data_IF_764487479673
#
_entry.id   IF_764487479673
#
_cell.length_a   1.000
_cell.length_b   1.000
_cell.length_c   1.000
_cell.angle_alpha   90.00
_cell.angle_beta   90.00
_cell.angle_gamma   90.00
#
_symmetry.space_group_name_H-M   'P 1'
#
loop_
_entity.id
_entity.type
_entity.pdbx_description
1 polymer ?
#
# COMPACT_ATOMS: atom_id res chain seq x y z
N UNK A 1 28.20 -13.73 3.83
CA UNK A 1 26.89 -13.78 3.41
C UNK A 1 27.50 -12.72 1.79
N UNK A 2 27.91 -13.02 0.95
CA UNK A 2 27.85 -12.54 -0.23
C UNK A 2 26.93 -11.43 -0.37
N UNK A 3 27.94 -9.79 -0.67
CA UNK A 3 26.82 -8.77 -0.98
C UNK A 3 25.37 -8.91 -1.57
N UNK A 4 24.10 -9.37 -0.78
CA UNK A 4 22.72 -9.32 -1.30
C UNK A 4 22.51 -8.14 -1.88
N UNK A 5 21.44 -7.34 -2.63
CA UNK A 5 20.96 -6.32 -2.54
C UNK A 5 19.53 -6.21 -2.37
N UNK A 6 18.37 -6.15 -1.23
CA UNK A 6 17.61 -5.82 -1.64
C UNK A 6 16.47 -4.60 -1.89
N UNK A 7 16.08 -4.62 -3.05
CA UNK A 7 15.49 -3.61 -4.06
C UNK A 7 14.28 -3.79 -4.06
N UNK A 8 13.00 -4.64 -3.05
CA UNK A 8 11.44 -5.39 -3.08
C UNK A 8 10.74 -4.71 -1.85
N UNK A 9 10.99 -3.63 -1.86
CA UNK A 9 10.53 -3.15 -0.23
C UNK A 9 9.14 -2.69 -0.64
N UNK A 10 8.47 -2.37 -2.01
CA UNK A 10 7.09 -2.40 -2.08
C UNK A 10 6.10 -3.82 -2.03
N UNK A 11 6.87 -4.67 -1.91
CA UNK A 11 6.28 -6.39 -1.49
C UNK A 11 6.18 -6.38 0.09
N UNK A 12 7.85 -6.16 0.63
CA UNK A 12 7.66 -6.51 2.13
C UNK A 12 9.02 -5.53 2.34
N UNK A 13 8.90 -4.75 3.58
CA UNK A 13 10.19 -4.14 3.78
C UNK A 13 10.80 -4.91 5.53
N UNK A 14 12.45 -4.94 5.39
CA UNK A 14 12.95 -5.63 6.95
C UNK A 14 12.29 -5.04 7.81
N UNK A 15 11.91 -5.35 9.21
CA UNK A 15 11.48 -4.36 10.56
C UNK A 15 13.02 -3.63 11.06
N UNK A 16 12.52 -2.31 11.22
CA UNK A 16 13.11 -1.64 11.64
C UNK A 16 14.23 -2.19 13.72
N UNK A 17 15.54 -2.26 13.68
CA UNK A 17 16.07 -2.15 14.77
C UNK A 17 15.27 -2.17 16.20
N UNK A 18 14.91 -1.12 16.14
CA UNK A 18 14.00 -0.62 16.97
C UNK A 18 12.41 -0.71 17.00
N UNK A 19 11.60 -0.75 16.51
CA UNK A 19 10.48 -1.91 16.61
C UNK A 19 10.72 -3.17 16.68
N UNK A 20 11.82 -3.84 16.62
CA UNK A 20 12.34 -5.14 17.18
C UNK A 20 12.32 -5.32 18.80
N UNK A 21 13.33 -4.27 19.14
CA UNK A 21 13.21 -3.81 20.57
C UNK A 21 11.66 -3.35 21.50
N UNK A 22 10.98 -2.54 20.84
CA UNK A 22 9.71 -2.30 20.92
C UNK A 22 9.23 -3.51 20.97
N UNK A 23 9.09 -4.18 20.52
CA UNK A 23 7.80 -5.64 20.33
C UNK A 23 8.60 -6.60 21.76
N UNK A 24 9.84 -6.47 21.97
CA UNK A 24 10.34 -7.55 22.58
C UNK A 24 9.81 -7.32 23.45
N UNK A 25 10.05 -6.03 24.26
CA UNK A 25 9.55 -5.14 25.54
C UNK A 25 8.48 -5.39 25.61
N UNK A 26 7.33 -5.44 24.10
CA UNK A 26 6.02 -5.52 24.81
C UNK A 26 5.68 -7.20 25.26
N UNK A 27 6.41 -7.96 24.34
CA UNK A 27 5.71 -9.35 24.57
C UNK A 27 6.46 -9.86 25.84
N UNK A 28 7.88 -9.56 26.05
CA UNK A 28 8.16 -9.66 27.94
C UNK A 28 7.62 -9.34 28.91
N UNK A 29 7.24 -7.83 28.85
CA UNK A 29 6.68 -6.97 29.89
C UNK A 29 5.53 -6.70 30.34
N UNK A 30 4.43 -6.99 28.61
CA UNK A 30 3.06 -6.27 28.68
C UNK A 30 2.31 -7.73 28.33
N UNK A 31 2.07 -8.85 28.97
CA UNK A 31 1.37 -10.00 28.76
C UNK A 31 0.05 -9.70 28.94
N UNK A 32 -0.73 -9.20 29.46
CA UNK A 32 -1.64 -9.11 30.00
C UNK A 32 -2.96 -8.97 29.00
N UNK A 33 -4.23 -9.70 29.51
CA UNK A 33 -5.11 -9.30 28.07
C UNK A 33 -5.90 -7.99 28.60
N UNK A 34 -5.94 -6.49 27.28
CA UNK A 34 -6.03 -5.44 27.68
C UNK A 34 -7.27 -5.46 28.25
N UNK A 35 -8.24 -6.49 28.52
CA UNK A 35 -9.78 -6.45 28.71
C UNK A 35 -10.12 -7.03 29.99
N UNK A 36 -8.39 -7.38 30.63
CA UNK A 36 -8.91 -7.32 32.07
C UNK A 36 -8.77 -6.56 33.47
N UNK A 37 -9.64 -6.44 34.07
CA UNK A 37 -9.28 -5.69 35.34
C UNK A 37 -8.40 -5.71 36.28
N UNK A 38 -7.49 -6.37 36.38
CA UNK A 38 -6.20 -6.57 37.19
C UNK A 38 -5.16 -5.52 36.79
N UNK A 39 -3.93 -5.91 37.87
CA UNK A 39 -2.52 -4.66 37.14
C UNK A 39 -2.27 -5.30 35.40
N UNK A 40 -1.83 -6.37 35.10
CA UNK A 40 -1.17 -6.80 34.10
C UNK A 40 -2.17 -6.44 32.83
N UNK A 41 -3.90 -6.03 33.08
CA UNK A 41 -4.75 -6.00 31.78
C UNK A 41 -4.38 -4.62 31.80
N UNK A 42 -4.58 -3.87 33.07
CA UNK A 42 -4.78 -1.82 32.97
C UNK A 42 -3.32 -1.49 32.05
N UNK A 43 -2.19 -2.59 32.64
CA UNK A 43 -0.66 -2.34 31.34
C UNK A 43 -1.07 -2.77 30.33
N UNK A 44 -1.67 -3.68 29.52
CA UNK A 44 -1.70 -4.10 28.43
C UNK A 44 -2.26 -2.90 27.65
N UNK A 45 -3.45 -2.77 28.77
CA UNK A 45 -4.70 -1.56 27.73
C UNK A 45 -4.17 -0.23 27.81
N UNK A 46 -2.97 0.08 28.42
CA UNK A 46 -1.96 1.62 28.77
C UNK A 46 -1.00 1.39 26.95
N UNK A 47 -0.65 0.32 26.67
CA UNK A 47 0.09 0.58 25.98
C UNK A 47 -0.78 0.53 24.42
N UNK A 48 -1.59 -0.45 24.50
CA UNK A 48 -3.08 -0.43 23.39
C UNK A 48 -3.40 0.62 23.03
N UNK A 49 -3.42 1.96 24.50
CA UNK A 49 -3.74 3.05 23.97
C UNK A 49 -3.11 4.28 23.50
N UNK A 50 -1.88 4.12 24.25
CA UNK A 50 -0.82 4.65 23.68
C UNK A 50 -0.11 4.61 22.18
N UNK A 51 -0.38 3.38 21.66
CA UNK A 51 -0.21 2.99 20.29
C UNK A 51 -1.43 3.57 19.43
N UNK A 52 -2.63 3.50 19.68
CA UNK A 52 -3.72 4.14 19.22
C UNK A 52 -3.66 5.61 19.44
N UNK A 53 -3.32 6.23 19.87
CA UNK A 53 -2.83 7.53 20.08
C UNK A 53 -2.19 8.08 19.09
N UNK A 54 -0.63 7.43 18.99
CA UNK A 54 0.25 7.26 18.29
C UNK A 54 0.24 7.47 16.69
N UNK A 55 -0.76 6.21 16.36
CA UNK A 55 -1.53 6.05 15.03
C UNK A 55 -2.53 7.05 14.42
N UNK A 56 -3.02 7.01 15.25
CA UNK A 56 -4.04 8.45 15.22
C UNK A 56 -3.91 9.57 14.89
N UNK A 57 -2.75 10.03 15.38
CA UNK A 57 -1.72 11.66 15.40
C UNK A 57 -1.08 11.73 14.17
N UNK A 58 -0.61 10.38 13.92
CA UNK A 58 0.19 10.09 12.46
C UNK A 58 -0.66 10.57 11.22
N UNK A 59 -2.17 10.52 11.14
CA UNK A 59 -3.00 10.84 10.58
C UNK A 59 -3.95 11.82 10.37
N UNK A 60 -3.88 12.80 11.30
CA UNK A 60 -4.86 13.80 11.97
C UNK A 60 -5.81 13.21 12.37
N UNK A 61 -6.59 12.16 12.97
CA UNK A 61 -7.43 11.26 13.23
C UNK A 61 -7.47 11.68 15.15
N UNK A 62 -8.86 10.83 15.30
CA UNK A 62 -9.01 10.75 16.95
C UNK A 62 -9.03 8.95 17.13
N UNK A 63 -8.62 9.11 18.28
CA UNK A 63 -8.44 7.40 18.55
C UNK A 63 -9.50 6.52 18.86
N UNK A 64 -11.03 6.99 18.88
CA UNK A 64 -11.36 6.18 18.73
C UNK A 64 -12.15 5.39 16.71
N UNK A 65 -11.86 6.61 15.88
CA UNK A 65 -11.46 6.20 14.79
C UNK A 65 -10.76 5.47 14.33
N UNK A 66 -9.86 4.77 14.95
CA UNK A 66 -8.70 3.34 14.64
C UNK A 66 -9.27 1.96 15.24
N UNK A 67 -9.02 1.47 13.88
CA UNK A 67 -9.58 -0.20 14.49
C UNK A 67 -8.02 -0.41 14.09
N UNK A 68 -7.45 -1.72 14.87
CA UNK A 68 -6.61 -2.34 14.48
C UNK A 68 -6.93 -3.14 13.95
N UNK A 69 -6.20 -3.97 12.67
CA UNK A 69 -6.35 -5.13 11.91
C UNK A 69 -5.24 -5.83 11.60
N UNK A 70 -5.12 -7.14 10.72
CA UNK A 70 -4.46 -7.54 10.82
C UNK A 70 -3.52 -7.58 9.64
N UNK A 71 -3.89 -6.18 8.30
CA UNK A 71 -3.25 -5.76 7.51
C UNK A 71 -4.08 -5.01 6.48
N UNK A 72 -3.41 -4.66 4.96
CA UNK A 72 -4.11 -4.21 4.56
C UNK A 72 -5.44 -5.12 3.96
N UNK A 73 -5.46 -5.87 3.65
CA UNK A 73 -6.29 -7.29 2.94
C UNK A 73 -7.30 -7.04 4.14
N UNK A 74 -7.80 -7.38 5.46
CA UNK A 74 -8.41 -7.03 6.30
C UNK A 74 -8.91 -5.90 6.32
N UNK A 75 -7.99 -4.45 6.39
CA UNK A 75 -8.47 -3.16 6.54
C UNK A 75 -9.45 -2.78 5.29
N UNK A 76 -9.14 -3.63 4.39
CA UNK A 76 -9.89 -3.19 2.70
C UNK A 76 -11.27 -4.22 2.68
N UNK A 77 -10.75 -5.20 2.97
CA UNK A 77 -12.18 -6.36 3.24
C UNK A 77 -13.63 -5.71 3.56
N UNK A 78 -12.88 -5.04 5.10
CA UNK A 78 -13.94 -4.76 6.49
C UNK A 78 -14.04 -3.38 5.93
N UNK A 79 -13.82 -2.48 5.56
CA UNK A 79 -14.28 -1.08 4.86
C UNK A 79 -15.04 -1.14 3.48
N UNK A 80 -14.70 -2.00 2.73
CA UNK A 80 -15.39 -2.46 1.46
C UNK A 80 -16.80 -3.44 1.54
N UNK A 81 -16.49 -4.15 2.35
CA UNK A 81 -17.91 -4.82 2.50
C UNK A 81 -18.61 -4.53 3.35
N UNK A 82 -18.12 -3.89 4.50
CA UNK A 82 -18.80 -3.22 5.67
C UNK A 82 -19.40 -1.55 5.18
N UNK A 83 -18.90 -1.09 4.17
CA UNK A 83 -19.40 -0.11 3.65
C UNK A 83 -20.74 -0.19 2.59
N UNK A 84 -20.74 -1.33 1.82
CA UNK A 84 -21.67 -1.71 0.90
C UNK A 84 -22.62 -2.18 1.82
N UNK A 85 -22.52 -3.34 2.85
CA UNK A 85 -23.64 -4.13 3.76
C UNK A 85 -24.59 -3.05 3.99
N UNK A 86 -23.45 -2.07 5.09
CA UNK A 86 -24.41 -0.94 5.86
C UNK A 86 -25.22 0.27 4.89
N UNK A 87 -24.79 0.25 3.29
CA UNK A 87 -25.58 1.23 2.86
C UNK A 87 -26.21 0.81 1.62
N UNK A 88 -26.86 -0.58 1.71
CA UNK A 88 -27.24 -1.43 0.50
C UNK A 88 -28.99 -0.64 0.05
N UNK A 89 -29.62 -0.09 1.54
CA UNK A 89 -30.56 0.70 1.49
C UNK A 89 -30.71 1.67 0.88
N UNK A 90 -30.12 2.47 0.69
CA UNK A 90 -29.12 4.03 -0.35
C UNK A 90 -28.84 3.50 -1.67
N UNK A 91 -28.72 2.30 -2.02
CA UNK A 91 -28.09 2.10 -3.17
C UNK A 91 -27.20 0.48 -3.49
N UNK A 92 -27.02 0.64 -4.86
CA UNK A 92 -25.91 -1.12 -4.68
C UNK A 92 -24.55 -0.71 -6.24
N UNK A 93 -24.63 0.62 -5.95
CA UNK A 93 -23.21 0.89 -6.78
C UNK A 93 -22.56 1.18 -6.34
N UNK A 94 -20.81 0.61 -6.50
CA UNK A 94 -19.37 1.13 -6.55
C UNK A 94 -18.72 1.31 -7.68
N UNK A 95 -18.03 2.45 -6.83
CA UNK A 95 -16.77 2.88 -7.95
C UNK A 95 -15.83 2.28 -7.49
N UNK A 96 -14.62 1.70 -8.02
CA UNK A 96 -13.51 1.72 -8.06
C UNK A 96 -12.67 1.96 -8.90
N UNK A 97 -10.59 2.03 -9.16
CA UNK A 97 -10.37 1.87 -9.84
C UNK A 97 -9.99 0.47 -10.86
N UNK A 98 -9.13 0.42 -12.29
CA UNK A 98 -8.65 -0.72 -12.96
C UNK A 98 -7.20 -1.03 -11.98
N UNK A 99 -6.48 -0.10 -11.41
CA UNK A 99 -5.32 -0.55 -10.75
C UNK A 99 -5.18 -0.65 -9.44
N UNK A 100 -6.35 -0.59 -8.86
CA UNK A 100 -6.70 -1.26 -6.99
C UNK A 100 -5.21 -2.27 -6.70
N UNK A 101 -5.28 -2.53 -5.27
CA UNK A 101 -4.50 -3.94 -5.14
C UNK A 101 -5.76 -5.18 -5.17
N UNK A 102 -5.09 -6.00 -5.15
CA UNK A 102 -5.89 -7.51 -5.10
C UNK A 102 -6.86 -7.99 -4.32
N UNK A 103 -6.92 -7.02 -2.73
CA UNK A 103 -7.17 -6.88 -1.71
C UNK A 103 -9.22 -5.79 -2.17
N UNK A 104 -8.84 -4.77 -2.82
CA UNK A 104 -9.92 -4.13 -3.10
C UNK A 104 -10.72 -4.70 -4.62
N UNK A 105 -9.70 -5.57 -5.72
CA UNK A 105 -10.40 -5.70 -6.56
C UNK A 105 -11.38 -6.92 -6.49
N UNK A 106 -10.72 -8.05 -5.84
CA UNK A 106 -11.94 -9.39 -5.49
C UNK A 106 -12.87 -8.96 -4.17
N UNK A 107 -12.70 -7.94 -3.66
CA UNK A 107 -13.72 -7.82 -3.13
C UNK A 107 -14.39 -7.27 -3.48
N UNK A 108 -14.64 -6.24 -4.69
CA UNK A 108 -15.49 -6.19 -5.38
C UNK A 108 -16.20 -6.93 -6.13
N UNK A 109 -15.37 -7.70 -7.09
CA UNK A 109 -15.75 -9.25 -7.65
C UNK A 109 -16.94 -9.81 -6.55
N UNK A 110 -16.30 -10.31 -5.40
CA UNK A 110 -17.35 -10.77 -4.53
C UNK A 110 -18.38 -9.92 -4.18
N UNK A 111 -18.97 -8.90 -3.79
CA UNK A 111 -19.50 -7.77 -4.00
C UNK A 111 -20.62 -7.47 -5.17
N UNK A 112 -20.06 -8.08 -6.53
CA UNK A 112 -20.82 -8.36 -7.56
C UNK A 112 -21.58 -9.96 -7.65
N UNK A 113 -21.14 -10.82 -6.82
CA UNK A 113 -21.73 -12.02 -6.87
C UNK A 113 -23.28 -11.90 -5.91
N UNK A 114 -22.83 -10.61 -5.26
CA UNK A 114 -23.84 -10.79 -3.91
C UNK A 114 -24.69 -9.60 -4.40
N UNK A 115 -25.01 -9.02 -5.84
CA UNK A 115 -25.90 -8.14 -6.47
C UNK A 115 -25.35 -6.68 -6.60
N UNK A 116 -24.64 -6.27 -6.40
CA UNK A 116 -24.06 -5.42 -6.27
C UNK A 116 -23.30 -4.80 -7.85
N UNK A 117 -23.63 -3.44 -8.07
CA UNK A 117 -23.31 -3.19 -9.15
C UNK A 117 -22.13 -2.24 -9.22
N UNK A 118 -20.63 -2.68 -10.18
CA UNK A 118 -19.29 -2.20 -9.71
C UNK A 118 -18.45 -1.56 -11.42
N UNK A 119 -18.12 -0.28 -11.23
CA UNK A 119 -17.50 0.51 -12.06
C UNK A 119 -16.15 0.51 -12.17
N UNK A 120 -15.16 0.00 -12.89
CA UNK A 120 -13.99 0.36 -12.46
C UNK A 120 -13.17 1.48 -13.53
N UNK A 121 -13.25 2.02 -12.54
CA UNK A 121 -12.54 3.14 -13.63
C UNK A 121 -11.63 3.63 -13.98
N UNK A 122 -11.56 3.13 -15.83
CA UNK A 122 -9.87 3.49 -16.32
C UNK A 122 -8.76 4.67 -15.62
N UNK A 123 -7.83 4.34 -16.27
CA UNK A 123 -6.42 5.37 -15.72
C UNK A 123 -6.04 5.74 -16.65
N UNK A 124 -5.11 6.96 -17.27
CA UNK A 124 -4.35 7.12 -18.12
C UNK A 124 -3.14 6.93 -18.34
N UNK A 125 -2.31 6.91 -19.43
CA UNK A 125 -1.08 6.33 -19.60
C UNK A 125 -0.08 6.53 -18.67
N UNK A 126 -0.35 7.54 -17.74
CA UNK A 126 0.45 7.90 -16.19
C UNK A 126 -0.24 6.60 -14.74
N UNK A 127 -1.39 6.12 -15.22
CA UNK A 127 -2.22 5.62 -14.14
C UNK A 127 -3.00 6.45 -13.25
N UNK A 128 -3.31 7.79 -13.89
CA UNK A 128 -4.23 8.43 -12.86
C UNK A 128 -5.56 8.30 -13.25
N UNK A 129 -6.50 8.41 -12.03
CA UNK A 129 -7.89 8.64 -12.58
C UNK A 129 -8.32 9.63 -12.65
N UNK A 130 -8.75 10.14 -13.66
CA UNK A 130 -9.85 11.08 -14.35
C UNK A 130 -10.98 12.08 -13.41
N UNK A 131 -10.38 12.88 -12.93
CA UNK A 131 -11.83 13.62 -11.73
C UNK A 131 -12.95 13.55 -13.05
N UNK A 132 -13.20 13.39 -13.85
CA UNK A 132 -14.05 14.13 -14.93
C UNK A 132 -14.97 11.84 -14.99
N UNK A 133 -13.99 11.64 -15.35
CA UNK A 133 -14.42 9.56 -15.27
C UNK A 133 -15.05 9.45 -13.80
N UNK A 134 -14.42 9.96 -12.91
CA UNK A 134 -15.43 9.50 -11.67
C UNK A 134 -16.84 10.43 -11.67
N UNK A 135 -16.65 11.79 -12.19
CA UNK A 135 -17.85 12.38 -11.97
C UNK A 135 -18.92 11.80 -13.07
N UNK A 136 -18.41 11.58 -14.10
CA UNK A 136 -19.50 10.59 -15.23
C UNK A 136 -20.24 9.91 -14.71
N UNK A 137 -19.45 8.68 -13.37
CA UNK A 137 -19.74 7.25 -13.12
C UNK A 137 -20.47 7.71 -11.96
N UNK A 138 -20.47 8.74 -11.13
CA UNK A 138 -21.52 9.06 -10.14
C UNK A 138 -22.82 8.81 -10.29
N UNK A 139 -23.61 8.39 -9.77
CA UNK A 139 -25.18 8.19 -9.61
C UNK A 139 -25.45 8.48 -8.31
N UNK A 140 -26.89 8.60 -8.24
CA UNK A 140 -27.53 8.77 -6.89
C UNK A 140 -27.66 7.80 -6.25
N UNK A 141 -27.17 6.52 -6.96
CA UNK A 141 -27.55 5.53 -5.84
C UNK A 141 -26.28 4.63 -5.91
N UNK A 142 -25.07 5.44 -5.94
CA UNK A 142 -23.88 5.36 -5.44
C UNK A 142 -23.61 4.86 -4.42
N UNK A 143 -23.22 4.15 -3.85
CA UNK A 143 -22.76 4.01 -2.37
C UNK A 143 -21.27 4.00 -1.79
N UNK A 144 -20.41 3.54 -2.49
CA UNK A 144 -19.16 3.72 -2.24
C UNK A 144 -18.11 4.02 -3.46
N UNK A 145 -16.98 4.68 -3.07
CA UNK A 145 -16.23 5.29 -4.27
C UNK A 145 -14.68 4.02 -3.38
N UNK A 146 -13.75 3.94 -3.57
CA UNK A 146 -12.57 3.06 -3.41
C UNK A 146 -11.97 3.12 -4.15
N UNK A 147 -10.64 4.53 -3.99
CA UNK A 147 -9.67 4.53 -4.83
C UNK A 147 -8.51 4.37 -3.92
N UNK A 148 -7.01 3.47 -4.31
CA UNK A 148 -6.14 3.55 -4.01
C UNK A 148 -4.80 4.64 -3.73
N UNK A 149 -4.58 5.40 -2.77
CA UNK A 149 -3.94 6.67 -2.39
C UNK A 149 -3.02 6.55 -3.40
N UNK A 150 -1.85 5.65 -3.66
CA UNK A 150 -0.69 5.06 -4.14
C UNK A 150 -0.34 3.88 -4.65
N UNK A 151 -0.43 3.66 -5.67
CA UNK A 151 -0.05 2.70 -6.66
C UNK A 151 1.59 1.46 -6.08
N UNK A 152 1.18 0.15 -5.82
CA UNK A 152 1.93 -0.12 -5.47
C UNK A 152 3.26 -0.77 -6.50
N UNK A 153 2.71 -1.02 -7.82
CA UNK A 153 3.50 -1.54 -9.01
C UNK A 153 4.02 -0.51 -9.80
N UNK A 154 3.40 0.60 -9.95
CA UNK A 154 3.99 2.19 -10.94
C UNK A 154 4.66 2.81 -10.07
N UNK A 155 3.87 3.13 -8.53
CA UNK A 155 4.22 4.19 -8.02
C UNK A 155 3.01 5.49 -8.42
N UNK A 156 2.69 5.61 -8.93
CA UNK A 156 1.16 6.98 -9.27
C UNK A 156 0.95 7.06 -8.12
N UNK A 157 0.88 8.39 -7.73
CA UNK A 157 -0.06 8.62 -6.36
C UNK A 157 -1.47 9.22 -7.21
N UNK A 158 -2.86 9.02 -6.86
CA UNK A 158 -3.96 9.39 -7.04
C UNK A 158 -4.41 10.54 -6.44
N UNK A 159 -5.11 11.75 -7.23
CA UNK A 159 -5.65 12.82 -6.89
C UNK A 159 -7.01 12.72 -5.62
N UNK A 160 -6.27 12.43 -4.50
CA UNK A 160 -7.29 11.77 -3.44
C UNK A 160 -7.88 13.09 -2.90
N UNK A 161 -7.58 14.12 -2.48
CA UNK A 161 -7.90 15.15 -2.26
C UNK A 161 -9.20 15.99 -2.98
N UNK A 162 -8.56 15.46 -4.42
CA UNK A 162 -9.97 16.23 -5.50
C UNK A 162 -11.11 15.24 -5.24
N UNK A 163 -10.88 14.16 -5.74
CA UNK A 163 -11.87 12.91 -5.58
C UNK A 163 -12.55 13.43 -4.07
N UNK A 164 -12.22 13.91 -3.06
CA UNK A 164 -12.76 13.92 -1.51
C UNK A 164 -13.73 15.37 -1.79
N UNK A 165 -13.11 16.32 -2.58
CA UNK A 165 -13.63 17.42 -3.08
C UNK A 165 -15.21 16.94 -3.74
N UNK A 166 -15.09 16.10 -4.31
CA UNK A 166 -16.18 15.84 -5.66
C UNK A 166 -17.29 14.99 -4.60
N UNK A 167 -16.59 14.37 -3.32
CA UNK A 167 -17.69 13.40 -3.27
C UNK A 167 -18.36 14.32 -1.82
N UNK A 168 -17.66 15.23 -1.53
CA UNK A 168 -18.32 16.30 -0.26
C UNK A 168 -19.34 15.88 0.22
N UNK A 169 -20.47 16.49 -0.99
CA UNK A 169 -21.92 16.65 -0.71
C UNK A 169 -22.70 15.45 -1.77
N UNK A 170 -22.12 14.14 -1.92
CA UNK A 170 -22.23 12.67 -2.15
C UNK A 170 -22.70 12.13 -1.10
N UNK A 171 -23.39 10.84 -1.27
CA UNK A 171 -23.86 10.01 -0.11
C UNK A 171 -22.93 8.94 -0.18
N UNK A 172 -22.26 8.50 -1.32
CA UNK A 172 -21.15 7.32 -0.90
C UNK A 172 -20.16 8.15 -0.28
N UNK A 173 -19.47 6.54 0.36
CA UNK A 173 -18.43 6.97 1.48
C UNK A 173 -17.82 6.32 0.78
N UNK A 174 -16.28 7.44 1.06
CA UNK A 174 -14.73 7.34 0.47
C UNK A 174 -14.01 6.80 1.39
N UNK A 175 -13.92 5.33 0.75
CA UNK A 175 -12.47 4.42 1.03
C UNK A 175 -10.94 4.53 0.46
N UNK A 176 -10.13 4.50 0.99
CA UNK A 176 -8.65 4.82 0.53
C UNK A 176 -7.82 3.55 0.50
N UNK A 177 -7.21 3.03 -0.13
CA UNK A 177 -6.38 1.79 0.11
C UNK A 177 -5.10 2.94 0.38
N UNK A 178 -4.16 2.94 1.89
CA UNK A 178 -3.05 3.65 1.57
C UNK A 178 -2.13 3.16 2.08
N UNK A 179 -1.68 1.65 1.80
CA UNK A 179 -0.73 0.87 2.55
C UNK A 179 0.23 1.30 1.57
N UNK A 180 0.71 1.93 0.73
CA UNK A 180 1.90 2.33 0.16
C UNK A 180 2.43 3.98 0.07
N UNK A 181 1.43 4.83 0.99
CA UNK A 181 1.07 6.00 0.98
C UNK A 181 1.80 6.39 2.03
N UNK A 182 1.25 5.52 3.19
CA UNK A 182 1.37 5.59 4.71
C UNK A 182 3.39 5.95 4.78
N UNK A 183 3.15 6.57 5.72
CA UNK A 183 4.62 6.63 6.35
C UNK A 183 5.54 7.75 5.09
N UNK A 184 4.87 7.64 3.80
CA UNK A 184 5.77 8.47 2.70
C UNK A 184 5.02 9.81 2.23
N UNK A 185 3.96 9.41 2.49
CA UNK A 185 3.09 11.31 2.13
C UNK A 185 2.47 11.43 3.51
N UNK A 186 2.17 13.00 3.18
CA UNK A 186 1.73 13.61 4.31
C UNK A 186 0.11 13.30 4.28
N UNK A 187 -0.47 12.19 5.28
CA UNK A 187 -1.90 12.15 4.99
C UNK A 187 -2.56 12.70 6.30
N UNK A 188 -3.17 13.90 6.04
CA UNK A 188 -4.58 14.39 7.01
C UNK A 188 -6.09 13.86 6.07
N UNK A 189 -6.32 13.42 7.13
CA UNK A 189 -7.78 12.33 6.80
C UNK A 189 -8.93 13.37 6.71
N UNK A 190 -8.56 14.48 6.98
CA UNK A 190 -9.91 15.32 6.90
C UNK A 190 -9.88 16.79 5.63
N UNK A 191 -8.86 16.87 5.41
CA UNK A 191 -8.18 17.48 4.21
C UNK A 191 -8.06 16.62 2.98
N UNK A 192 -7.75 14.91 3.01
CA UNK A 192 -8.52 14.35 2.11
C UNK A 192 -9.66 14.19 1.88
N UNK A 193 -10.37 14.36 3.16
CA UNK A 193 -11.81 14.34 2.76
C UNK A 193 -12.42 12.56 2.58
N UNK A 194 -11.60 12.11 3.40
CA UNK A 194 -12.04 10.67 3.71
C UNK A 194 -12.68 9.82 4.39
N UNK A 195 -13.62 9.18 4.32
CA UNK A 195 -14.43 8.19 5.37
C UNK A 195 -13.72 7.10 5.90
N UNK A 196 -13.07 6.66 5.05
CA UNK A 196 -12.21 5.23 5.37
C UNK A 196 -10.73 5.18 4.41
N UNK A 197 -9.78 4.81 5.54
CA UNK A 197 -7.95 4.74 5.13
C UNK A 197 -7.47 3.65 6.13
N UNK A 198 -7.24 2.75 4.80
CA UNK A 198 -6.47 1.59 4.80
C UNK A 198 -5.04 1.54 5.38
N UNK A 199 -4.23 0.91 5.79
CA UNK A 199 -3.13 0.59 6.48
C UNK A 199 -2.52 -0.33 6.49
N UNK A 200 -0.92 -1.16 6.30
CA UNK A 200 -0.14 -2.04 6.36
C UNK A 200 0.93 -1.66 7.25
N UNK A 201 1.45 -2.48 8.68
CA UNK A 201 3.03 -2.15 8.82
C UNK A 201 3.79 -2.61 8.53
N UNK A 202 4.04 -3.83 7.58
CA UNK A 202 5.22 -4.17 7.04
C UNK A 202 5.58 -3.32 6.04
N UNK A 203 4.94 -2.20 5.22
CA UNK A 203 5.27 -1.36 4.64
C UNK A 203 6.17 -0.20 5.03
N UNK A 204 6.17 0.28 6.06
CA UNK A 204 6.76 0.70 6.88
C UNK A 204 7.32 0.56 7.91
N UNK A 205 8.56 -1.03 7.25
CA UNK A 205 9.27 -1.15 8.38
C UNK A 205 9.11 -1.87 9.82
N UNK A 206 7.78 -2.15 10.04
CA UNK A 206 6.80 -2.59 10.88
C UNK A 206 6.13 -4.30 10.41
N UNK A 207 6.11 -5.11 11.96
CA UNK A 207 5.93 -6.54 11.71
C UNK A 207 4.59 -6.34 10.75
N UNK A 208 5.12 -7.71 10.39
CA UNK A 208 3.85 -8.38 9.23
C UNK A 208 2.35 -8.72 10.35
N UNK A 209 1.17 -8.96 10.00
CA UNK A 209 0.08 -9.45 10.57
C UNK A 209 -0.24 -8.14 11.46
N UNK A 210 0.02 -6.95 11.53
CA UNK A 210 -0.77 -5.98 11.72
C UNK A 210 -0.89 -4.57 10.77
N UNK A 211 -2.01 -3.94 10.95
CA UNK A 211 -2.31 -3.23 9.94
C UNK A 211 -3.43 -1.96 11.03
N UNK A 212 -4.00 -0.66 10.48
CA UNK A 212 -5.35 -0.14 10.91
C UNK A 212 -6.34 -0.15 9.57
N UNK A 213 -7.87 0.11 10.22
CA UNK A 213 -8.43 0.91 9.28
C UNK A 213 -8.80 1.98 9.92
N UNK A 214 -8.99 3.20 9.46
CA UNK A 214 -9.19 4.54 9.72
C UNK A 214 -10.85 5.09 9.16
N UNK A 215 -11.88 4.67 10.64
CA UNK A 215 -13.29 5.02 10.14
C UNK A 215 -13.97 6.28 11.13
N UNK A 216 -14.06 7.22 9.60
CA UNK A 216 -14.44 8.18 10.59
C UNK A 216 -15.68 8.15 11.47
N UNK A 217 -15.57 9.40 12.45
CA UNK A 217 -16.62 9.29 13.20
C UNK A 217 -18.39 9.53 12.46
N UNK A 218 -18.96 8.35 13.00
CA UNK A 218 -20.15 8.48 12.30
C UNK A 218 -20.40 7.59 10.85
N UNK A 219 -19.39 7.77 10.33
CA UNK A 219 -19.84 6.38 8.93
C UNK A 219 -19.61 4.73 9.91
N UNK A 220 -20.88 3.96 9.10
CA UNK A 220 -21.80 3.09 9.32
C UNK A 220 -21.16 1.66 8.31
N UNK A 221 -20.64 1.04 9.24
CA UNK A 221 -20.05 -0.44 8.55
C UNK A 221 -20.33 -1.82 9.48
N UNK A 222 -21.01 -2.78 8.75
CA UNK A 222 -21.13 -3.80 8.98
C UNK A 222 -20.12 -4.62 9.13
N UNK A 223 -20.16 -5.27 10.36
CA UNK A 223 -18.49 -5.58 11.08
C UNK A 223 -18.51 -7.10 10.75
N UNK A 224 -17.53 -8.08 9.99
CA UNK A 224 -17.69 -9.07 9.28
C UNK A 224 -16.86 -10.23 10.17
N UNK A 225 -16.12 -9.79 12.08
CA UNK A 225 -15.97 -10.81 12.19
C UNK A 225 -16.52 -10.46 13.65
N UNK A 226 -17.20 -11.53 13.85
CA UNK A 226 -18.48 -11.82 15.32
C UNK A 226 -17.18 -12.36 16.11
N UNK A 227 -17.46 -11.92 17.72
CA UNK A 227 -16.97 -12.55 18.95
C UNK A 227 -16.88 -11.61 19.74
N UNK A 228 -15.83 -11.31 20.41
CA UNK A 228 -15.62 -10.26 22.00
C UNK A 228 -15.90 -9.04 21.46
N UNK A 229 -16.00 -7.76 22.01
CA UNK A 229 -16.04 -6.23 22.34
C UNK A 229 -14.61 -5.94 22.07
N UNK A 230 -13.67 -6.07 21.50
CA UNK A 230 -12.42 -6.44 20.91
C UNK A 230 -12.44 -4.92 20.17
N UNK A 231 -11.55 -3.63 19.19
CA UNK A 231 -11.62 -2.44 19.22
C UNK A 231 -13.44 -2.04 19.33
N UNK A 232 -13.74 -1.89 20.26
CA UNK A 232 -15.20 -1.65 20.36
C UNK A 232 -16.56 -1.84 19.77
N UNK A 233 -16.20 -3.25 20.01
CA UNK A 233 -17.16 -4.23 19.23
C UNK A 233 -17.26 -3.90 18.16
N UNK A 234 -16.02 -3.42 17.11
CA UNK A 234 -16.07 -3.40 15.68
C UNK A 234 -14.85 -4.19 15.33
N UNK A 235 -13.91 -5.01 15.76
CA UNK A 235 -13.33 -6.47 15.26
C UNK A 235 -13.02 -6.79 16.73
N UNK A 236 -13.25 -8.11 16.40
CA UNK A 236 -13.38 -9.13 17.43
C UNK A 236 -11.97 -10.09 17.35
N UNK A 237 -11.80 -10.14 18.43
CA UNK A 237 -10.73 -11.49 19.13
C UNK A 237 -9.52 -10.53 19.94
N UNK A 238 -9.03 -10.89 20.25
CA UNK A 238 -7.67 -10.39 21.30
C UNK A 238 -6.67 -9.71 20.78
N UNK A 239 -5.81 -8.74 20.98
CA UNK A 239 -5.67 -7.52 20.35
C UNK A 239 -4.17 -8.29 20.12
N UNK A 240 -3.84 -8.23 18.86
CA UNK A 240 -2.00 -8.56 18.88
C UNK A 240 -1.35 -7.33 19.40
N UNK A 241 -1.13 -6.86 20.68
CA UNK A 241 -0.46 -6.02 21.16
C UNK A 241 1.19 -5.67 20.72
N UNK A 242 1.98 -6.76 21.02
CA UNK A 242 3.31 -6.78 20.58
C UNK A 242 3.38 -6.48 19.08
N UNK A 243 2.46 -6.87 18.27
CA UNK A 243 2.51 -6.12 16.74
C UNK A 243 2.13 -4.54 16.67
N UNK A 244 1.01 -4.53 17.28
CA UNK A 244 0.32 -2.58 18.04
C UNK A 244 1.68 -1.83 17.88
N UNK A 245 2.11 -2.34 19.16
CA UNK A 245 3.16 -0.99 19.65
C UNK A 245 4.60 -1.04 18.51
N UNK A 246 4.74 -2.27 17.98
CA UNK A 246 5.75 -2.42 16.92
C UNK A 246 5.34 -1.46 15.52
N UNK A 247 4.08 -1.90 15.45
CA UNK A 247 3.85 -0.83 14.50
C UNK A 247 3.51 0.30 14.91
N UNK A 248 3.11 1.09 15.98
CA UNK A 248 3.38 2.34 16.57
C UNK A 248 4.87 2.83 16.51
N UNK A 249 5.43 2.22 16.99
CA UNK A 249 7.21 2.57 16.72
C UNK A 249 7.39 3.11 15.36
N UNK A 250 7.01 1.89 14.12
CA UNK A 250 7.63 2.23 12.84
C UNK A 250 7.22 3.38 12.53
N UNK A 251 5.71 3.62 12.72
CA UNK A 251 4.80 4.88 12.44
C UNK A 251 5.75 6.01 13.16
N UNK A 252 6.00 5.81 13.92
CA UNK A 252 6.82 7.12 14.74
C UNK A 252 8.53 7.38 14.13
N UNK A 253 8.85 6.78 14.05
CA UNK A 253 10.14 6.56 12.69
C UNK A 253 9.81 7.28 11.63
N UNK A 254 9.27 6.44 10.81
CA UNK A 254 8.87 7.10 9.36
C UNK A 254 8.37 8.58 9.47
N UNK A 255 7.26 8.88 10.67
CA UNK A 255 6.97 10.28 10.28
C UNK A 255 8.60 11.00 10.67
N UNK A 256 9.42 11.26 11.50
CA UNK A 256 10.29 12.03 11.95
C UNK A 256 11.26 12.11 10.78
N UNK A 257 11.44 10.46 9.86
CA UNK A 257 12.38 10.35 9.22
C UNK A 257 11.88 10.32 7.66
N UNK A 258 10.79 10.96 7.35
CA UNK A 258 9.97 10.85 6.04
C UNK A 258 10.66 11.64 4.87
N UNK A 259 10.70 12.96 4.93
CA UNK A 259 11.46 14.06 4.49
C UNK A 259 12.47 13.74 4.04
N UNK A 260 13.71 13.40 5.01
CA UNK A 260 15.01 12.83 4.22
C UNK A 260 14.75 11.49 3.66
N UNK A 261 14.12 10.52 3.95
CA UNK A 261 13.91 9.38 3.47
C UNK A 261 13.26 9.31 1.26
N UNK A 262 12.38 10.33 1.35
CA UNK A 262 11.86 10.39 0.73
C UNK A 262 13.04 11.28 -0.63
N UNK A 263 13.44 12.07 -0.12
CA UNK A 263 15.01 12.82 -0.87
C UNK A 263 15.69 11.82 -0.93
N UNK A 264 16.66 10.83 -0.10
CA UNK A 264 17.31 9.47 -0.50
C UNK A 264 16.60 8.99 -1.64
N UNK A 265 15.83 8.39 -1.50
CA UNK A 265 14.70 7.26 -2.83
C UNK A 265 14.48 8.14 -3.67
N UNK A 266 14.53 9.06 -4.25
CA UNK A 266 13.93 10.52 -5.23
C UNK A 266 15.57 10.27 -5.77
N UNK A 267 16.76 10.47 -4.52
CA UNK A 267 18.21 10.59 -5.64
C UNK A 267 18.77 9.21 -5.45
N UNK A 268 18.20 7.75 -5.81
CA UNK A 268 18.29 6.74 -5.77
C UNK A 268 17.79 6.23 -6.99
N UNK A 269 16.74 6.76 -7.62
CA UNK A 269 15.85 6.54 -8.49
C UNK A 269 16.81 7.40 -9.83
N UNK A 270 17.19 8.83 -9.55
CA UNK A 270 18.16 9.91 -10.51
C UNK A 270 19.27 8.83 -11.05
N UNK A 271 19.62 8.62 -10.01
CA UNK A 271 20.77 7.81 -9.61
C UNK A 271 21.71 6.46 -10.75
N UNK A 272 20.47 5.85 -10.69
CA UNK A 272 20.56 4.44 -11.52
C UNK A 272 19.69 4.89 -12.66
N UNK A 273 18.82 5.83 -13.12
CA UNK A 273 18.36 6.14 -14.40
C UNK A 273 19.77 7.11 -15.20
N UNK A 274 20.75 7.65 -14.67
CA UNK A 274 22.32 8.76 -14.97
C UNK A 274 22.99 7.25 -15.44
N UNK A 275 22.94 6.26 -14.71
CA UNK A 275 24.57 5.26 -14.75
C UNK A 275 23.79 4.34 -15.98
N UNK A 276 22.34 4.43 -16.58
CA UNK A 276 22.04 3.62 -17.36
C UNK A 276 21.56 4.54 -18.87
N UNK A 277 21.61 5.78 -18.31
CA UNK A 277 21.52 6.46 -19.87
C UNK A 277 23.24 6.57 -20.06
N UNK A 278 24.06 6.81 -18.84
CA UNK A 278 25.63 6.91 -19.67
C UNK A 278 26.15 5.50 -20.28
N UNK A 279 25.69 4.46 -19.76
CA UNK A 279 25.34 2.94 -20.80
C UNK A 279 25.04 3.40 -21.80
N UNK A 280 24.33 3.86 -22.21
CA UNK A 280 23.44 4.12 -23.63
C UNK A 280 22.20 2.84 -23.60
N UNK A 281 21.87 2.29 -22.09
CA UNK A 281 20.49 1.82 -22.36
C UNK A 281 19.20 2.17 -22.24
N UNK A 282 18.57 1.86 -23.41
CA UNK A 282 17.36 1.97 -24.00
C UNK A 282 16.22 1.46 -22.18
N UNK A 283 15.58 2.70 -21.97
CA UNK A 283 14.58 2.39 -21.02
C UNK A 283 13.29 3.20 -20.64
N UNK A 284 12.27 2.84 -20.68
CA UNK A 284 11.08 4.09 -20.12
C UNK A 284 10.40 3.80 -18.72
N UNK A 285 10.61 4.76 -18.08
CA UNK A 285 10.11 4.90 -16.42
C UNK A 285 8.42 4.86 -16.56
N UNK A 286 7.51 4.29 -15.69
CA UNK A 286 6.15 4.06 -15.85
C UNK A 286 5.89 5.03 -14.60
N UNK A 287 4.62 5.67 -14.97
CA UNK A 287 3.78 6.75 -14.28
C UNK A 287 4.85 8.23 -14.65
N UNK A 288 4.50 9.30 -14.42
CA UNK A 288 4.63 10.65 -14.19
C UNK A 288 5.41 10.87 -12.75
N UNK A 289 6.59 11.33 -13.29
CA UNK A 289 7.80 11.58 -12.10
C UNK A 289 7.49 12.23 -11.14
N UNK A 290 6.66 13.29 -11.30
CA UNK A 290 6.33 14.11 -10.19
C UNK A 290 5.08 14.25 -9.26
N UNK A 291 4.37 13.15 -9.97
CA UNK A 291 3.69 12.35 -9.15
C UNK A 291 3.72 10.52 -8.37
N UNK A 292 4.70 10.35 -8.45
CA UNK A 292 5.24 9.02 -7.93
C UNK A 292 5.58 8.47 -6.22
N UNK A 293 5.37 7.73 -5.56
CA UNK A 293 5.91 7.35 -4.21
C UNK A 293 7.45 7.48 -4.60
N UNK A 294 7.93 7.91 -3.52
CA UNK A 294 9.49 8.10 -4.00
C UNK A 294 10.62 6.87 -4.01
N UNK A 295 9.84 5.99 -3.59
CA UNK A 295 10.40 4.69 -2.89
C UNK A 295 10.33 3.37 -4.00
N UNK A 296 9.07 3.93 -5.29
CA UNK A 296 8.76 2.84 -5.95
C UNK A 296 9.26 3.41 -7.59
N UNK A 297 10.28 2.14 -8.19
CA UNK A 297 10.88 2.57 -9.35
C UNK A 297 10.43 1.40 -10.49
N UNK A 298 9.41 2.32 -11.16
CA UNK A 298 9.16 0.90 -12.08
C UNK A 298 9.82 1.34 -13.69
N UNK A 299 10.24 0.16 -14.11
CA UNK A 299 11.22 0.79 -15.37
C UNK A 299 10.45 -0.53 -16.46
N UNK A 300 10.50 -0.25 -17.81
CA UNK A 300 10.50 -0.93 -18.75
C UNK A 300 11.54 -1.01 -19.63
N UNK A 301 12.73 -2.02 -19.86
CA UNK A 301 13.67 -2.66 -20.87
C UNK A 301 12.77 -2.90 -22.06
N UNK A 302 13.13 -2.65 -23.29
CA UNK A 302 12.36 -3.21 -24.57
C UNK A 302 12.73 -3.34 -24.94
N UNK A 303 12.53 -4.96 -25.37
CA UNK A 303 12.95 -6.29 -25.98
C UNK A 303 13.62 -7.34 -25.02
N UNK A 304 13.61 -6.55 -23.72
CA UNK A 304 14.25 -7.57 -22.76
C UNK A 304 12.90 -8.52 -21.87
N UNK A 305 12.89 -9.51 -21.94
CA UNK A 305 12.42 -10.16 -21.38
C UNK A 305 12.07 -10.37 -19.28
N UNK A 306 11.07 -9.86 -18.55
CA UNK A 306 11.33 -9.69 -17.23
C UNK A 306 11.80 -11.46 -16.90
N UNK A 307 11.27 -12.22 -17.30
CA UNK A 307 11.25 -13.27 -16.70
C UNK A 307 12.55 -13.62 -16.34
N UNK A 308 13.63 -13.39 -17.82
CA UNK A 308 14.81 -13.55 -17.59
C UNK A 308 16.00 -12.71 -17.03
N UNK A 309 15.28 -10.90 -16.69
CA UNK A 309 15.71 -10.14 -16.16
C UNK A 309 15.82 -10.63 -14.54
N UNK A 310 14.34 -10.82 -13.89
CA UNK A 310 14.56 -11.30 -12.80
C UNK A 310 14.75 -12.43 -12.10
N UNK A 311 15.15 -13.53 -13.17
CA UNK A 311 16.62 -14.85 -12.69
C UNK A 311 17.86 -14.52 -12.72
N UNK A 312 18.18 -13.80 -13.75
CA UNK A 312 19.73 -13.34 -13.85
C UNK A 312 20.28 -12.12 -12.08
N UNK A 313 19.05 -11.46 -12.24
CA UNK A 313 19.49 -10.46 -11.12
C UNK A 313 19.61 -11.21 -9.52
N UNK A 314 18.59 -12.19 -9.42
CA UNK A 314 18.75 -13.05 -8.64
C UNK A 314 19.82 -13.84 -8.58
N UNK A 315 20.48 -14.59 -9.17
CA UNK A 315 21.36 -15.03 -9.54
C UNK A 315 22.87 -14.42 -8.90
N UNK A 316 22.69 -13.15 -9.27
CA UNK A 316 23.23 -11.95 -9.01
C UNK A 316 23.56 -11.35 -7.56
N UNK A 317 22.53 -11.72 -6.68
CA UNK A 317 22.32 -11.59 -5.77
C UNK A 317 20.92 -10.29 -5.37
N UNK A 318 20.80 -9.88 -5.75
CA UNK A 318 19.89 -8.24 -6.81
C UNK A 318 18.30 -8.74 -6.28
N UNK A 319 17.83 -8.73 -5.63
CA UNK A 319 15.95 -9.04 -5.24
C UNK A 319 14.98 -7.83 -5.76
N UNK A 320 14.67 -7.81 -6.82
CA UNK A 320 13.58 -7.09 -7.46
C UNK A 320 11.93 -7.78 -7.90
N UNK A 321 11.20 -6.94 -8.30
CA UNK A 321 9.97 -7.53 -8.90
C UNK A 321 9.68 -6.88 -10.43
N UNK A 322 8.13 -7.79 -10.82
CA UNK A 322 7.66 -7.59 -11.64
C UNK A 322 6.68 -6.57 -11.32
N UNK A 323 6.17 -6.49 -9.97
CA UNK A 323 4.86 -5.98 -9.97
C UNK A 323 3.86 -6.83 -9.65
N UNK A 324 3.66 -7.78 -10.38
CA UNK A 324 2.14 -8.85 -10.20
C UNK A 324 3.18 -10.07 -9.45
N UNK A 325 2.01 -10.75 -8.45
CA UNK A 325 2.75 -11.65 -7.47
C UNK A 325 2.77 -13.08 -8.61
N UNK A 326 3.89 -13.61 -8.28
CA UNK A 326 4.14 -14.74 -9.04
C UNK A 326 3.22 -15.97 -8.03
N UNK A 327 2.23 -16.49 -9.11
CA UNK A 327 1.68 -17.57 -8.82
C UNK A 327 2.02 -18.43 -9.47
N UNK A 328 2.60 -19.75 -8.47
CA UNK A 328 3.10 -20.83 -8.91
C UNK A 328 4.17 -20.88 -10.25
N UNK A 329 5.08 -20.33 -10.38
CA UNK A 329 6.20 -20.24 -11.51
C UNK A 329 5.44 -19.34 -12.99
N UNK A 330 4.02 -19.29 -13.19
CA UNK A 330 4.21 -18.48 -14.01
C UNK A 330 3.73 -16.89 -13.87
N UNK A 331 4.06 -16.28 -14.30
CA UNK A 331 4.05 -15.03 -14.35
C UNK A 331 2.76 -14.66 -14.79
N UNK A 332 1.51 -14.05 -13.99
CA UNK A 332 0.18 -13.80 -14.94
C UNK A 332 0.23 -12.30 -14.62
N UNK A 333 -0.16 -11.71 -16.26
CA UNK A 333 0.17 -10.40 -16.32
C UNK A 333 -0.34 -9.40 -15.99
N UNK A 334 0.77 -8.22 -15.20
CA UNK A 334 -0.05 -7.24 -14.59
C UNK A 334 -1.34 -6.69 -14.51
N UNK A 335 -2.00 -6.38 -14.28
CA UNK A 335 -3.53 -6.01 -14.60
C UNK A 335 -3.12 -4.22 -14.50
N UNK A 336 -2.06 -4.30 -13.58
CA UNK A 336 -2.06 -2.44 -13.83
C UNK A 336 -1.44 -2.10 -14.83
N UNK A 337 -0.34 -2.66 -15.71
CA UNK A 337 0.64 -2.40 -16.82
C UNK A 337 -0.36 -2.98 -17.95
N UNK A 338 -1.34 -3.76 -17.69
CA UNK A 338 -2.93 -4.17 -18.63
C UNK A 338 -3.32 -2.78 -19.18
N UNK A 339 -3.69 -2.32 -17.70
CA UNK A 339 -5.32 -1.11 -17.44
C UNK A 339 -3.97 0.15 -18.61
N UNK A 340 -3.04 0.53 -18.01
CA UNK A 340 -2.26 1.53 -19.10
C UNK A 340 -1.89 1.14 -20.30
N UNK A 341 -1.58 0.33 -20.57
CA UNK A 341 -0.71 -0.39 -22.24
C UNK A 341 -1.95 -1.01 -22.82
N UNK A 342 -2.93 -1.91 -22.75
CA UNK A 342 -3.66 -2.80 -23.23
C UNK A 342 -3.12 -4.11 -23.31
N UNK A 343 -3.70 -5.04 -23.47
CA UNK A 343 -3.45 -6.49 -23.01
C UNK A 343 -2.11 -7.28 -23.89
N UNK A 344 -2.45 -6.20 -24.89
CA UNK A 344 -1.19 -7.09 -25.75
C UNK A 344 0.36 -6.23 -26.36
N UNK A 345 0.14 -5.05 -25.26
CA UNK A 345 1.68 -4.21 -25.47
C UNK A 345 2.72 -4.72 -24.72
N UNK A 346 3.87 -4.58 -25.13
CA UNK A 346 5.18 -5.26 -24.58
C UNK A 346 5.44 -5.46 -22.96
N UNK A 347 5.08 -3.83 -22.63
CA UNK A 347 5.32 -3.60 -21.36
C UNK A 347 5.30 -4.37 -20.73
N UNK A 348 3.91 -5.03 -20.28
CA UNK A 348 3.85 -6.21 -19.75
C UNK A 348 4.70 -6.93 -19.47
N UNK A 349 5.39 -7.83 -19.97
CA UNK A 349 6.65 -8.49 -20.28
C UNK A 349 7.88 -7.85 -19.88
N UNK A 350 8.04 -6.46 -19.81
CA UNK A 350 9.53 -6.07 -20.00
C UNK A 350 9.74 -4.78 -18.70
N UNK A 351 8.74 -5.10 -18.33
CA UNK A 351 8.59 -4.12 -16.65
C UNK A 351 9.24 -4.66 -15.61
N UNK A 352 10.15 -4.05 -14.84
CA UNK A 352 10.81 -4.28 -13.79
C UNK A 352 10.32 -3.45 -12.45
N UNK A 353 9.59 -3.75 -11.52
CA UNK A 353 9.61 -3.08 -10.35
C UNK A 353 10.86 -2.89 -9.12
N UNK A 354 11.44 -1.85 -9.50
CA UNK A 354 12.66 -1.50 -8.28
C UNK A 354 11.68 -0.38 -6.99
N UNK A 355 12.21 -1.36 -5.63
CA UNK A 355 11.53 -0.59 -4.65
C UNK A 355 12.61 -0.36 -3.09
N UNK A 356 12.70 0.79 -3.04
CA UNK A 356 14.24 1.46 -2.13
C UNK A 356 13.15 1.25 -0.59
N UNK A 357 14.40 1.22 0.38
CA UNK A 357 13.81 1.02 1.77
C UNK A 357 15.05 1.17 2.92
N UNK A 358 14.46 0.64 3.70
CA UNK A 358 15.50 0.55 4.89
C UNK A 358 16.73 -0.79 4.78
N UNK A 359 18.02 -0.03 4.91
CA UNK A 359 18.83 -0.27 4.42
C UNK A 359 19.61 -0.18 3.94
N UNK A 360 19.08 0.37 1.76
CA UNK A 360 19.63 0.46 0.99
C UNK A 360 20.66 1.82 1.16
N UNK A 361 21.87 1.93 0.54
CA UNK A 361 22.57 2.92 0.43
C UNK A 361 23.12 3.14 -1.21
N UNK A 362 23.76 4.45 -1.09
CA UNK A 362 23.89 4.95 -2.77
C UNK A 362 24.47 4.29 -3.60
N UNK A 363 25.64 3.78 -2.37
CA UNK A 363 27.01 2.87 -3.31
C UNK A 363 26.19 0.93 -3.86
N UNK A 364 25.17 0.32 -2.98
CA UNK A 364 24.61 -0.82 -3.06
C UNK A 364 23.46 -0.50 -4.30
N UNK A 365 23.19 0.65 -4.49
CA UNK A 365 22.34 1.06 -5.16
C UNK A 365 22.68 1.02 -6.42
N UNK A 366 24.25 1.93 -6.73
CA UNK A 366 25.12 2.15 -8.33
C UNK A 366 25.66 1.07 -8.47
N UNK A 367 26.06 -0.20 -7.49
CA UNK A 367 26.35 -1.51 -7.92
C UNK A 367 25.43 -2.43 -8.65
N UNK A 368 23.76 -2.17 -8.21
CA UNK A 368 22.80 -3.10 -8.99
C UNK A 368 22.33 -2.22 -9.80
N UNK A 369 22.16 -0.53 -10.32
CA UNK A 369 22.05 0.16 -11.11
C UNK A 369 23.36 -0.75 -12.92
N UNK A 370 24.18 -0.10 -11.83
CA UNK A 370 25.48 -1.39 -13.04
C UNK A 370 25.12 -3.15 -13.49
N UNK A 371 24.62 -3.44 -12.31
CA UNK A 371 24.48 -5.31 -12.70
C UNK A 371 23.52 -5.18 -13.40
N UNK A 372 22.11 -4.41 -13.46
CA UNK A 372 20.98 -4.01 -14.19
C UNK A 372 21.65 -4.09 -15.59
N UNK A 373 22.12 -3.18 -15.93
CA UNK A 373 22.67 -2.56 -16.89
C UNK A 373 23.67 -3.54 -17.79
N UNK A 374 24.40 -4.30 -17.48
CA UNK A 374 25.36 -5.81 -17.96
C UNK A 374 24.31 -7.08 -18.27
N UNK A 375 23.41 -6.94 -17.61
CA UNK A 375 22.30 -8.17 -17.66
C UNK A 375 21.45 -7.66 -18.68
N UNK A 376 20.79 -6.50 -18.75
CA UNK A 376 20.14 -6.08 -20.01
C UNK A 376 20.94 -6.33 -21.14
N UNK A 377 21.65 -5.49 -21.39
CA UNK A 377 23.16 -5.84 -22.37
C UNK A 377 23.17 -7.30 -23.00
N UNK A 378 23.00 -7.74 -21.72
CA UNK A 378 23.55 -9.41 -21.98
C UNK A 378 22.53 -9.89 -23.06
N UNK A 379 20.88 -9.51 -22.41
CA UNK A 379 19.66 -10.08 -22.83
C UNK A 379 19.27 -9.86 -23.77
N UNK A 380 19.54 -8.55 -24.56
CA UNK A 380 19.36 -7.91 -25.66
C UNK A 380 20.45 -8.40 -27.03
N UNK A 381 21.87 -9.21 -26.53
CA UNK A 381 22.66 -9.72 -27.67
C UNK A 381 21.72 -11.31 -28.02
N UNK A 382 21.01 -11.60 -27.41
CA UNK A 382 20.57 -12.91 -27.43
C UNK A 382 19.29 -12.80 -28.58
#
# INVERSE_FOLDING_TARGET
MENRIYLDHAATSPIHPEVIQTMLGAITNTYGNPSSIHYAGREARKALDEARHTIADSIHAIEKEIIFTSGGTEGDNLAIIGAALAQQESGKHIITSQIEHHAVLKTCEYLETQGFEVTYLPVDEHGIVSIESLQEALRPDTILVSIMYGNNEIGTIQPIAEIGAVLRNHQAIFHTDAVQAYGLLNINVTELGVDLLTTSSHKINGPRGVGFLYVKNGTRLIYQMHGGEQERKRRAGTENLAGICGFSAASSIMMNERELKNEEYISFKKRMAEIWRSADLDFEVNGLEANTLPHVFSVRFPGVSIEQLLMNLDMDGIAVSSGSACTSGTVDPSHVLVALFGENHPAIQETVRISFGLGNHLEEVEMAATKISEVVTRLMKI
#
